data_IF_180538004817
#
_entry.id   IF_180538004817
#
_cell.length_a   1.000
_cell.length_b   1.000
_cell.length_c   1.000
_cell.angle_alpha   90.00
_cell.angle_beta   90.00
_cell.angle_gamma   90.00
#
_symmetry.space_group_name_H-M   'P 1'
#
loop_
_entity.id
_entity.type
_entity.pdbx_description
1 polymer ?
#
# COMPACT_ATOMS: atom_id res chain seq x y z
N UNK A 1 -24.13 15.32 -10.88
CA UNK A 1 -22.85 14.12 -11.61
C UNK A 1 -22.42 13.46 -10.06
N UNK A 2 -22.48 12.42 -10.11
CA UNK A 2 -21.40 11.36 -9.07
C UNK A 2 -20.46 10.91 -9.79
N UNK A 3 -19.41 12.21 -9.37
CA UNK A 3 -17.95 11.63 -9.25
C UNK A 3 -17.86 10.51 -8.40
N UNK A 4 -18.17 8.92 -9.56
CA UNK A 4 -17.26 8.10 -8.83
C UNK A 4 -15.73 7.92 -8.81
N UNK A 5 -15.48 7.29 -7.75
CA UNK A 5 -13.67 7.53 -7.16
C UNK A 5 -13.35 6.51 -7.63
N UNK A 6 -12.97 6.37 -9.33
CA UNK A 6 -12.22 5.48 -9.94
C UNK A 6 -10.67 5.22 -9.90
N UNK A 7 -10.15 4.44 -9.38
CA UNK A 7 -8.82 4.57 -9.67
C UNK A 7 -7.74 5.54 -10.55
N UNK A 8 -8.23 5.22 -11.74
CA UNK A 8 -7.87 6.23 -12.55
C UNK A 8 -8.24 7.77 -12.91
N UNK A 9 -9.45 8.28 -11.94
CA UNK A 9 -9.68 9.77 -11.60
C UNK A 9 -9.00 10.07 -10.47
N UNK A 10 -8.67 8.83 -9.51
CA UNK A 10 -7.51 9.05 -7.99
C UNK A 10 -6.26 9.42 -8.95
N UNK A 11 -5.79 8.68 -9.53
CA UNK A 11 -4.47 9.11 -10.45
C UNK A 11 -4.56 10.49 -11.42
N UNK A 12 -5.31 10.79 -11.82
CA UNK A 12 -5.39 12.26 -12.21
C UNK A 12 -5.61 12.88 -11.80
N UNK A 13 -6.15 13.19 -11.01
CA UNK A 13 -6.08 14.25 -9.50
C UNK A 13 -4.65 14.39 -9.15
N UNK A 14 -3.97 12.77 -8.55
CA UNK A 14 -2.81 13.03 -8.01
C UNK A 14 -1.89 13.34 -9.01
N UNK A 15 -1.82 13.82 -10.08
CA UNK A 15 -0.98 14.21 -10.48
C UNK A 15 -0.98 15.71 -11.32
N UNK A 16 -2.39 15.95 -11.38
CA UNK A 16 -2.36 17.36 -11.47
C UNK A 16 -1.95 18.45 -10.06
N UNK A 17 -2.49 17.32 -9.03
CA UNK A 17 -2.04 17.87 -7.58
C UNK A 17 -0.43 18.31 -7.52
N UNK A 18 0.32 17.10 -7.88
CA UNK A 18 1.65 17.02 -8.20
C UNK A 18 2.00 18.46 -8.96
N UNK A 19 1.51 19.12 -10.29
CA UNK A 19 2.20 19.91 -10.88
C UNK A 19 1.34 21.12 -10.14
N UNK A 20 0.61 21.20 -9.56
CA UNK A 20 -0.19 22.80 -8.95
C UNK A 20 0.82 22.82 -7.69
N UNK A 21 1.15 21.46 -6.97
CA UNK A 21 2.13 21.81 -5.72
C UNK A 21 3.65 21.56 -6.26
N UNK A 22 3.80 21.80 -7.08
CA UNK A 22 4.90 22.64 -8.25
C UNK A 22 5.31 23.87 -8.30
N UNK A 23 4.04 24.10 -9.17
CA UNK A 23 3.74 25.66 -9.70
C UNK A 23 3.98 26.71 -8.23
N UNK A 24 2.95 26.12 -7.13
CA UNK A 24 3.31 26.72 -5.68
C UNK A 24 4.33 26.89 -5.29
N UNK A 25 4.94 25.54 -4.96
CA UNK A 25 6.53 25.65 -4.65
C UNK A 25 7.53 26.00 -4.76
N UNK A 26 8.17 25.66 -5.92
CA UNK A 26 9.19 25.97 -6.87
C UNK A 26 8.84 27.34 -7.91
N UNK A 27 7.84 27.54 -8.08
CA UNK A 27 7.58 28.38 -9.25
C UNK A 27 8.23 27.74 -10.59
N UNK A 28 8.58 26.92 -10.84
CA UNK A 28 9.23 26.62 -12.36
C UNK A 28 8.48 24.95 -12.47
N UNK A 29 8.33 24.16 -13.40
CA UNK A 29 7.87 23.17 -13.62
C UNK A 29 9.40 22.60 -14.18
N UNK A 30 9.90 21.79 -13.88
CA UNK A 30 10.90 20.93 -13.86
C UNK A 30 10.34 19.29 -13.38
N UNK A 31 10.39 18.92 -15.20
CA UNK A 31 10.05 17.20 -15.18
C UNK A 31 10.30 16.40 -14.77
N UNK A 32 11.79 16.64 -13.98
CA UNK A 32 12.32 15.50 -12.97
C UNK A 32 11.93 15.40 -11.12
N UNK A 33 11.31 16.82 -11.16
CA UNK A 33 10.97 17.49 -9.66
C UNK A 33 9.70 16.67 -9.80
N UNK A 34 8.81 16.66 -11.20
CA UNK A 34 7.30 16.54 -10.95
C UNK A 34 7.53 15.09 -10.62
N UNK A 35 8.12 14.19 -11.45
CA UNK A 35 8.24 12.88 -11.51
C UNK A 35 8.91 12.02 -10.23
N UNK A 36 9.20 12.86 -9.36
CA UNK A 36 10.14 12.62 -8.06
C UNK A 36 8.91 12.68 -7.14
N UNK A 37 7.85 13.86 -7.36
CA UNK A 37 7.38 14.28 -6.42
C UNK A 37 6.13 12.81 -6.21
N UNK A 38 5.45 13.02 -7.98
CA UNK A 38 4.74 11.87 -8.07
C UNK A 38 5.50 10.45 -7.27
N UNK A 39 6.62 9.95 -7.18
CA UNK A 39 7.08 8.63 -7.42
C UNK A 39 6.92 8.73 -5.87
N UNK A 40 7.04 9.83 -4.84
CA UNK A 40 7.13 9.99 -3.38
C UNK A 40 5.60 9.59 -2.95
N UNK A 41 5.09 10.21 -3.55
CA UNK A 41 3.05 9.51 -3.56
C UNK A 41 2.62 8.35 -3.80
N UNK A 42 3.10 8.05 -4.79
CA UNK A 42 3.09 6.12 -5.55
C UNK A 42 4.13 5.40 -4.44
N UNK A 43 5.10 5.78 -4.36
CA UNK A 43 4.92 5.21 -2.65
C UNK A 43 4.55 5.10 -1.22
N UNK A 44 4.14 6.31 -1.24
CA UNK A 44 3.04 5.88 -0.21
C UNK A 44 2.28 5.55 0.24
N UNK A 45 1.06 4.86 -1.20
CA UNK A 45 0.35 4.35 -1.75
C UNK A 45 0.76 2.98 -1.83
N UNK A 46 1.79 2.64 -2.34
CA UNK A 46 2.51 1.17 -2.56
C UNK A 46 2.55 0.74 -1.02
N UNK A 47 3.26 1.49 -0.28
CA UNK A 47 3.98 0.98 1.17
C UNK A 47 2.48 0.86 1.99
N UNK A 48 1.51 1.61 1.91
CA UNK A 48 0.08 1.31 2.60
C UNK A 48 -0.51 -0.17 2.27
N UNK A 49 -0.57 -0.31 0.92
CA UNK A 49 -1.20 -1.33 0.07
C UNK A 49 -0.70 -2.56 0.33
N UNK A 50 0.61 -2.66 0.85
CA UNK A 50 1.22 -3.72 1.02
C UNK A 50 1.46 -4.40 2.06
N UNK A 51 1.55 -3.26 3.03
CA UNK A 51 1.08 -3.74 4.71
C UNK A 51 0.21 -4.01 4.42
N UNK A 52 -1.27 -3.41 4.21
CA UNK A 52 -2.19 -4.04 4.33
C UNK A 52 -2.49 -5.45 3.55
N UNK A 53 -1.96 -6.29 2.56
CA UNK A 53 -1.82 -6.75 1.55
C UNK A 53 -1.57 -8.05 2.83
N UNK A 54 -0.20 -7.35 3.47
CA UNK A 54 0.54 -8.66 4.36
C UNK A 54 -0.45 -9.36 5.13
N UNK A 55 -1.22 -7.87 5.71
CA UNK A 55 -2.09 -8.03 7.33
C UNK A 55 -3.00 -9.07 6.63
N UNK A 56 -3.91 -8.77 5.62
CA UNK A 56 -4.72 -9.53 4.77
C UNK A 56 -4.08 -11.11 4.50
N UNK A 57 -2.94 -11.63 4.09
CA UNK A 57 -2.08 -12.61 4.17
C UNK A 57 -2.03 -13.28 4.92
N UNK A 58 -2.69 -13.29 6.24
CA UNK A 58 -2.59 -14.33 7.64
C UNK A 58 -1.24 -14.53 7.71
N UNK A 59 0.00 -13.63 7.25
CA UNK A 59 1.08 -13.52 8.07
C UNK A 59 1.02 -13.33 9.33
N UNK A 60 0.52 -12.22 9.97
CA UNK A 60 0.10 -11.98 11.23
C UNK A 60 -0.74 -12.99 11.71
N UNK A 61 -1.28 -14.21 11.56
CA UNK A 61 -2.22 -14.97 12.17
C UNK A 61 -0.73 -16.04 12.12
N UNK A 62 0.20 -16.27 11.19
CA UNK A 62 1.01 -17.38 11.29
C UNK A 62 1.91 -17.01 12.50
N UNK A 63 2.32 -15.76 12.37
CA UNK A 63 3.26 -15.55 13.87
C UNK A 63 2.52 -15.51 14.75
N UNK A 64 1.29 -14.81 15.20
CA UNK A 64 0.55 -15.08 16.30
C UNK A 64 0.39 -16.36 16.89
N UNK A 65 -0.27 -17.34 16.07
CA UNK A 65 -0.27 -18.45 16.19
C UNK A 65 1.57 -19.28 16.22
N UNK A 66 2.28 -18.79 16.12
CA UNK A 66 3.83 -19.56 16.36
C UNK A 66 4.15 -18.71 17.42
N UNK A 67 3.68 -17.84 17.72
CA UNK A 67 4.29 -17.45 19.03
C UNK A 67 3.35 -17.77 20.40
N UNK A 68 2.47 -18.08 20.25
CA UNK A 68 1.26 -19.02 21.48
C UNK A 68 2.19 -19.79 21.70
N UNK A 69 1.79 -21.09 20.43
CA UNK A 69 2.93 -21.97 20.59
C UNK A 69 4.13 -21.92 21.77
N UNK A 70 5.08 -21.08 20.93
CA UNK A 70 5.93 -20.98 21.90
C UNK A 70 6.39 -20.88 23.14
N UNK A 71 5.40 -19.85 23.54
CA UNK A 71 4.99 -19.55 24.66
C UNK A 71 4.13 -20.62 25.77
N UNK A 72 3.28 -21.66 25.22
CA UNK A 72 3.37 -22.53 25.60
C UNK A 72 4.18 -23.68 26.10
N UNK A 73 4.82 -23.95 25.30
CA UNK A 73 6.18 -24.62 25.60
C UNK A 73 6.99 -24.29 26.39
N UNK A 74 7.36 -22.85 26.47
CA UNK A 74 8.30 -22.40 27.46
C UNK A 74 7.53 -22.19 28.93
N UNK A 75 6.16 -22.77 28.96
CA UNK A 75 5.34 -22.63 30.44
C UNK A 75 4.87 -24.01 30.93
N UNK A 76 5.50 -25.15 30.03
CA UNK A 76 5.00 -26.41 30.76
C UNK A 76 3.48 -26.40 30.16
N UNK A 77 2.98 -25.66 29.57
CA UNK A 77 1.54 -26.43 29.39
C UNK A 77 1.33 -26.86 28.35
N UNK A 78 0.35 -27.75 28.42
CA UNK A 78 -0.03 -29.36 27.54
C UNK A 78 0.06 -27.98 26.17
N UNK A 79 -0.03 -28.59 25.04
CA UNK A 79 -0.39 -28.01 23.88
C UNK A 79 -1.53 -28.13 24.07
N UNK A 80 -2.48 -26.54 23.71
CA UNK A 80 -3.74 -26.43 23.38
C UNK A 80 -3.99 -27.07 22.53
N UNK A 81 -4.37 -28.10 22.42
CA UNK A 81 -4.87 -28.35 21.09
C UNK A 81 -6.55 -28.47 21.99
N UNK A 82 -7.33 -27.66 20.75
CA UNK A 82 -8.57 -27.66 20.69
C UNK A 82 -9.62 -26.18 21.64
N UNK A 83 -8.36 -25.53 21.37
CA UNK A 83 -9.14 -23.89 21.32
C UNK A 83 -9.79 -23.42 20.16
N UNK A 84 -10.44 -24.01 19.03
CA UNK A 84 -10.54 -23.59 17.76
C UNK A 84 -11.68 -22.53 17.44
N UNK A 85 -11.83 -21.90 18.87
CA UNK A 85 -12.91 -20.85 19.08
C UNK A 85 -12.69 -19.44 19.14
N UNK A 86 -13.17 -18.43 18.53
CA UNK A 86 -13.86 -17.95 18.41
C UNK A 86 -13.16 -16.45 18.47
N UNK A 87 -11.42 -16.00 17.73
CA UNK A 87 -10.38 -15.16 17.82
C UNK A 87 -10.35 -15.40 16.24
N UNK A 88 -11.55 -14.21 15.53
CA UNK A 88 -11.48 -13.60 13.96
C UNK A 88 -10.21 -13.48 13.66
N UNK A 89 -9.42 -14.27 12.55
CA UNK A 89 -8.42 -14.18 12.51
C UNK A 89 -8.18 -12.66 11.58
N UNK A 90 -6.99 -11.97 12.05
CA UNK A 90 -7.02 -10.94 11.45
C UNK A 90 -6.27 -10.76 9.60
N UNK A 91 -6.44 -11.93 9.23
CA UNK A 91 -6.64 -11.69 8.17
C UNK A 91 -8.20 -11.27 7.39
N UNK A 92 -8.76 -12.06 8.41
CA UNK A 92 -10.29 -12.12 7.80
C UNK A 92 -10.63 -10.75 7.96
N UNK A 93 -10.31 -10.15 9.21
CA UNK A 93 -11.00 -8.73 9.50
C UNK A 93 -10.44 -7.63 8.41
N UNK A 94 -9.45 -7.64 8.29
CA UNK A 94 -8.58 -6.36 7.24
C UNK A 94 -9.33 -6.42 6.06
N UNK A 95 -9.89 -7.48 5.58
CA UNK A 95 -10.87 -7.73 4.17
C UNK A 95 -10.14 -7.03 3.02
N UNK A 96 -10.47 -7.11 1.43
CA UNK A 96 -9.85 -6.36 0.61
C UNK A 96 -9.32 -5.23 0.22
N UNK A 97 -9.53 -4.85 1.40
CA UNK A 97 -8.85 -2.91 1.02
C UNK A 97 -7.75 -2.04 0.38
N UNK A 98 -6.75 -3.22 0.81
CA UNK A 98 -5.22 -3.16 -0.23
C UNK A 98 -5.53 -3.12 -1.35
N UNK A 99 -6.38 -3.37 -2.39
CA UNK A 99 -6.56 -3.67 -3.62
C UNK A 99 -6.62 -2.19 -4.20
N UNK A 100 -7.63 -1.49 -3.87
CA UNK A 100 -7.21 0.17 -4.06
C UNK A 100 -6.26 0.84 -3.77
N UNK A 101 -5.40 1.26 -2.94
CA UNK A 101 -4.32 1.81 -2.69
C UNK A 101 -3.15 1.08 -3.53
N UNK A 102 -3.13 0.22 -4.07
CA UNK A 102 -2.14 -0.85 -5.11
C UNK A 102 -2.40 -0.47 -6.09
N UNK A 103 -3.86 -0.62 -6.35
CA UNK A 103 -4.08 -0.11 -8.26
C UNK A 103 -3.58 1.21 -8.49
N UNK A 104 -3.99 1.99 -7.36
CA UNK A 104 -3.21 3.81 -7.16
C UNK A 104 -1.31 3.56 -7.51
N UNK A 105 -0.99 2.89 -6.50
CA UNK A 105 0.43 3.23 -6.58
C UNK A 105 1.20 2.72 -7.75
N UNK A 106 0.87 1.38 -8.08
CA UNK A 106 1.15 0.90 -9.47
C UNK A 106 1.00 1.57 -10.71
N UNK A 107 -0.25 2.27 -10.49
CA UNK A 107 -0.34 3.09 -11.99
C UNK A 107 0.34 4.10 -11.90
N UNK A 108 0.93 4.95 -10.67
CA UNK A 108 1.09 6.31 -10.17
C UNK A 108 3.01 6.14 -10.80
N UNK A 109 3.14 4.55 -10.82
CA UNK A 109 4.95 3.80 -10.43
C UNK A 109 5.40 3.81 -11.75
N UNK A 110 4.43 2.89 -12.59
CA UNK A 110 4.27 2.59 -14.01
C UNK A 110 4.58 3.85 -14.95
N UNK A 111 3.49 5.27 -14.35
CA UNK A 111 3.55 6.90 -15.06
C UNK A 111 4.85 6.87 -14.73
N UNK A 112 5.58 6.76 -13.46
CA UNK A 112 6.57 7.56 -13.13
C UNK A 112 8.63 6.72 -14.06
N UNK A 113 7.94 5.47 -13.74
CA UNK A 113 8.92 4.21 -15.01
C UNK A 113 9.00 5.17 -16.09
N UNK A 114 7.65 5.01 -16.79
CA UNK A 114 7.74 5.80 -18.38
C UNK A 114 8.18 7.18 -18.16
N UNK A 115 7.99 8.30 -17.41
CA UNK A 115 8.41 9.34 -17.76
C UNK A 115 10.06 9.48 -17.35
N UNK A 116 10.49 8.57 -16.41
CA UNK A 116 11.94 8.52 -16.35
C UNK A 116 12.77 8.04 -17.42
N UNK A 117 11.99 6.78 -17.75
CA UNK A 117 12.97 6.25 -19.13
C UNK A 117 12.55 7.19 -20.52
N UNK A 118 11.83 8.53 -20.40
CA UNK A 118 11.64 9.12 -21.28
C UNK A 118 13.21 10.39 -21.44
N UNK A 119 12.92 10.50 -19.79
CA UNK A 119 14.23 11.58 -19.69
C UNK A 119 15.25 11.21 -20.07
N UNK A 120 15.81 9.78 -19.72
CA UNK A 120 16.97 9.60 -20.17
C UNK A 120 17.37 9.16 -21.41
N UNK A 121 16.07 8.40 -22.50
CA UNK A 121 16.05 8.18 -23.44
C UNK A 121 16.55 8.63 -24.38
N UNK A 122 15.63 9.98 -24.52
CA UNK A 122 15.76 11.79 -25.44
C UNK A 122 16.22 12.85 -24.47
#
# INVERSE_FOLDING_TARGET
>A
MRFKLTATNLIIIILILCLISELILYQKISFLQTTNLTFMIAGAFLIIGLFWATLHSGVFDFFHYSMRRVAAIAKRKEPLVDDETELMALSRAVGTGYKYPLKVGFGLLIICLIALAGHYLF
#
